data_IF_626467903186
#
_entry.id   IF_626467903186
#
_cell.length_a   1.000
_cell.length_b   1.000
_cell.length_c   1.000
_cell.angle_alpha   90.00
_cell.angle_beta   90.00
_cell.angle_gamma   90.00
#
_symmetry.space_group_name_H-M   'P 1'
#
loop_
_entity.id
_entity.type
_entity.pdbx_description
1 polymer ?
#
# COMPACT_ATOMS: atom_id res chain seq x y z
N UNK A 1 -7.35 23.69 -17.77
CA UNK A 1 -7.32 23.63 -16.04
C UNK A 1 -6.85 21.94 -16.01
N UNK A 2 -6.18 22.09 -15.48
CA UNK A 2 -5.51 20.98 -14.54
C UNK A 2 -6.34 20.93 -13.50
N UNK A 3 -7.05 19.68 -13.28
CA UNK A 3 -7.44 19.08 -12.11
C UNK A 3 -6.42 18.62 -11.25
N UNK A 4 -5.71 19.33 -10.42
CA UNK A 4 -5.01 18.85 -9.31
C UNK A 4 -5.91 17.79 -8.98
N UNK A 5 -6.62 16.27 -9.33
CA UNK A 5 -6.93 15.89 -8.01
C UNK A 5 -6.27 15.25 -6.82
N UNK A 6 -6.70 16.06 -5.66
CA UNK A 6 -5.51 15.61 -4.93
C UNK A 6 -6.55 14.15 -4.18
N UNK A 7 -5.60 13.28 -4.33
CA UNK A 7 -6.19 12.07 -3.70
C UNK A 7 -6.33 12.17 -2.21
N UNK A 8 -7.23 11.01 -1.71
CA UNK A 8 -7.45 11.18 -0.35
C UNK A 8 -7.95 9.60 0.31
N UNK A 9 -7.84 10.13 1.50
CA UNK A 9 -8.47 8.80 2.32
C UNK A 9 -9.49 8.63 3.19
N UNK A 10 -11.48 7.96 2.37
CA UNK A 10 -12.24 8.39 3.04
C UNK A 10 -12.41 7.28 4.33
N UNK A 11 -12.56 7.79 5.76
CA UNK A 11 -12.49 6.83 6.70
C UNK A 11 -13.45 7.02 7.16
N UNK A 12 -14.33 5.35 7.38
CA UNK A 12 -15.89 5.27 8.04
C UNK A 12 -15.63 4.59 9.08
N UNK A 13 -16.42 5.32 10.04
CA UNK A 13 -16.57 3.80 11.32
C UNK A 13 -18.05 3.82 11.40
N UNK A 14 -18.96 2.22 11.45
CA UNK A 14 -20.10 2.69 11.73
C UNK A 14 -20.70 1.96 12.74
N UNK A 15 -19.85 1.87 13.74
CA UNK A 15 -19.74 1.11 14.97
C UNK A 15 -20.88 -0.28 14.86
N UNK A 16 -20.76 -0.55 13.90
CA UNK A 16 -21.34 -1.80 14.00
C UNK A 16 -22.54 -2.49 13.74
N UNK A 17 -23.61 -0.94 13.30
CA UNK A 17 -24.52 -0.81 13.04
C UNK A 17 -25.35 0.21 11.53
N UNK A 18 -24.91 -0.58 10.70
CA UNK A 18 -24.90 -0.40 9.21
C UNK A 18 -26.21 0.57 8.96
N UNK A 19 -27.48 0.06 9.56
CA UNK A 19 -29.00 1.36 9.41
C UNK A 19 -28.96 2.01 10.20
N UNK A 20 -28.11 2.46 11.31
CA UNK A 20 -28.21 3.73 11.84
C UNK A 20 -26.83 4.25 11.53
N UNK A 21 -27.48 5.66 11.16
CA UNK A 21 -26.43 6.29 10.33
C UNK A 21 -26.13 7.40 11.47
N UNK A 22 -26.97 7.79 12.36
CA UNK A 22 -26.89 8.67 13.71
C UNK A 22 -25.41 8.92 14.29
N UNK A 23 -24.79 7.58 14.43
CA UNK A 23 -23.56 7.03 15.18
C UNK A 23 -22.60 7.07 14.63
N UNK A 24 -22.04 7.05 13.26
CA UNK A 24 -21.17 6.97 12.39
C UNK A 24 -20.73 8.48 12.40
N UNK A 25 -19.39 7.61 12.67
CA UNK A 25 -17.81 8.47 12.37
C UNK A 25 -17.33 8.71 11.03
N UNK A 26 -16.77 9.93 10.61
CA UNK A 26 -16.18 9.63 9.02
C UNK A 26 -15.29 10.81 9.12
N UNK A 27 -14.14 10.41 8.56
CA UNK A 27 -12.92 11.74 8.33
C UNK A 27 -12.38 11.42 6.69
N UNK A 28 -12.83 12.46 6.53
CA UNK A 28 -11.66 12.88 4.91
C UNK A 28 -10.65 13.08 4.96
N UNK A 29 -9.10 12.45 4.44
CA UNK A 29 -7.52 12.14 4.93
C UNK A 29 -7.41 13.02 3.60
N UNK A 30 -6.84 14.03 3.41
CA UNK A 30 -6.14 14.95 2.26
C UNK A 30 -4.52 15.31 2.46
N UNK A 31 -4.14 15.28 4.04
CA UNK A 31 -3.05 15.58 4.20
C UNK A 31 -2.42 14.64 5.02
N UNK A 32 -1.50 13.83 4.50
CA UNK A 32 -0.73 12.43 4.86
C UNK A 32 0.57 13.26 5.67
N UNK A 33 0.86 12.91 6.82
CA UNK A 33 2.51 13.53 7.63
C UNK A 33 3.09 12.22 7.80
N UNK A 34 4.39 12.06 7.46
CA UNK A 34 4.96 10.39 7.88
C UNK A 34 5.23 10.27 9.41
N UNK A 35 5.85 9.56 9.87
CA UNK A 35 6.72 9.43 11.23
C UNK A 35 7.03 10.23 11.59
N UNK A 36 8.35 10.99 10.43
CA UNK A 36 9.31 11.79 10.83
C UNK A 36 8.61 13.63 11.12
N UNK A 37 7.12 13.49 10.61
CA UNK A 37 6.86 14.93 10.99
C UNK A 37 6.40 15.03 9.23
N UNK A 38 7.02 15.00 7.79
CA UNK A 38 7.19 15.12 6.91
C UNK A 38 5.97 15.11 6.08
N UNK A 39 5.28 16.45 5.42
CA UNK A 39 4.12 16.49 4.64
C UNK A 39 4.37 15.35 3.41
N UNK A 40 3.75 14.43 2.88
CA UNK A 40 4.06 13.98 1.93
C UNK A 40 2.84 15.23 0.91
N UNK A 41 3.27 15.50 0.13
CA UNK A 41 2.40 16.69 -1.17
C UNK A 41 2.56 15.56 -2.37
N UNK A 42 1.37 16.31 -2.48
CA UNK A 42 0.64 15.71 -3.88
C UNK A 42 0.45 14.25 -3.71
N UNK A 43 0.39 13.81 -2.60
CA UNK A 43 -0.18 12.29 -2.52
C UNK A 43 -1.28 12.03 -3.40
N UNK A 44 -1.23 10.89 -4.04
CA UNK A 44 -2.47 9.91 -4.42
C UNK A 44 -2.47 8.76 -3.93
N UNK A 45 -3.53 8.52 -3.28
CA UNK A 45 -4.18 6.90 -3.29
C UNK A 45 -4.58 6.23 -4.46
N UNK A 46 -4.13 5.01 -4.42
CA UNK A 46 -4.77 3.89 -5.69
C UNK A 46 -5.09 2.73 -5.41
N UNK A 47 -4.34 2.02 -4.26
CA UNK A 47 -4.87 0.91 -3.24
C UNK A 47 -5.17 0.80 -2.08
N UNK A 48 -5.62 -0.20 -1.64
CA UNK A 48 -5.51 -0.23 0.02
C UNK A 48 -6.06 -2.11 0.12
N UNK A 49 -4.61 -2.52 1.01
CA UNK A 49 -5.44 -3.47 1.69
C UNK A 49 -4.84 -3.49 3.34
N UNK A 50 -5.70 -4.86 3.92
CA UNK A 50 -5.56 -4.87 5.49
C UNK A 50 -4.55 -6.38 5.55
N UNK A 51 -3.47 -6.10 6.14
CA UNK A 51 -3.00 -7.34 6.60
C UNK A 51 -3.49 -8.34 7.99
N UNK A 52 -2.78 -9.21 7.86
CA UNK A 52 -3.35 -10.53 9.31
C UNK A 52 -3.24 -9.69 10.49
N UNK A 53 -2.63 -8.73 10.78
CA UNK A 53 -2.22 -8.52 12.00
C UNK A 53 -3.19 -7.00 12.25
N UNK A 54 -4.11 -6.35 11.17
CA UNK A 54 -4.61 -5.81 11.07
C UNK A 54 -4.21 -4.01 10.63
N UNK A 55 -3.10 -4.18 10.21
CA UNK A 55 -2.55 -3.23 9.91
C UNK A 55 -2.74 -2.80 8.13
N UNK A 56 -3.29 -1.25 7.90
CA UNK A 56 -3.56 -1.09 6.98
C UNK A 56 -2.24 -0.44 6.15
N UNK A 57 -2.59 -1.18 4.91
CA UNK A 57 -1.52 -0.60 3.61
C UNK A 57 -2.02 0.24 2.76
N UNK A 58 -1.43 1.29 2.43
CA UNK A 58 -1.95 2.00 1.20
C UNK A 58 -0.99 1.92 0.46
N UNK A 59 -1.45 2.05 -1.04
CA UNK A 59 -0.49 1.98 -2.18
C UNK A 59 -0.74 3.64 -2.90
N UNK A 60 0.49 4.24 -3.09
CA UNK A 60 0.41 5.96 -3.53
C UNK A 60 1.34 5.59 -4.45
N UNK A 61 1.21 6.93 -4.93
CA UNK A 61 2.29 7.05 -6.11
C UNK A 61 3.98 7.43 -5.52
N UNK A 62 3.86 7.15 -4.30
CA UNK A 62 5.21 7.74 -3.19
C UNK A 62 5.48 6.51 -2.74
N UNK A 63 5.24 5.24 -2.83
CA UNK A 63 5.54 4.08 -2.50
C UNK A 63 4.18 3.64 -1.16
N UNK A 64 4.27 2.70 -0.54
CA UNK A 64 3.49 2.36 0.43
C UNK A 64 3.48 2.82 1.35
N UNK A 65 2.51 2.95 1.98
CA UNK A 65 2.23 4.11 3.39
C UNK A 65 1.30 2.95 3.95
N UNK A 66 1.69 3.27 5.59
CA UNK A 66 1.08 1.99 6.41
C UNK A 66 0.84 2.80 7.92
N UNK A 67 -0.68 2.43 8.38
CA UNK A 67 -1.23 2.72 8.95
C UNK A 67 -1.14 1.77 10.23
N UNK A 68 -0.62 1.96 11.06
CA UNK A 68 -0.46 0.83 12.28
C UNK A 68 -1.22 0.85 13.40
N UNK A 69 -2.33 1.64 13.26
CA UNK A 69 -3.02 2.02 14.17
C UNK A 69 -4.68 2.41 13.86
N UNK A 70 -5.60 1.30 14.16
CA UNK A 70 -7.03 2.45 13.54
C UNK A 70 -7.57 2.96 13.97
N UNK A 71 -7.27 3.03 15.63
CA UNK A 71 -8.19 3.98 16.61
C UNK A 71 -7.64 5.07 16.45
N UNK A 72 -6.36 5.53 15.79
CA UNK A 72 -6.04 6.82 15.32
C UNK A 72 -6.60 7.63 14.29
N UNK A 73 -7.26 7.04 13.19
CA UNK A 73 -7.44 7.96 12.04
C UNK A 73 -8.54 8.76 12.24
N UNK A 74 -9.24 8.65 13.28
CA UNK A 74 -10.37 9.98 13.68
C UNK A 74 -9.57 11.32 14.50
N UNK A 75 -8.53 10.73 15.61
CA UNK A 75 -7.61 12.28 15.85
C UNK A 75 -6.52 12.90 14.98
N UNK A 76 -6.81 13.98 15.79
CA UNK A 76 -6.03 15.07 15.03
C UNK A 76 -4.87 14.88 14.74
N UNK A 77 -3.85 13.69 15.43
CA UNK A 77 -2.71 13.16 15.34
C UNK A 77 -2.09 12.24 14.64
N UNK A 78 -2.73 12.27 13.57
CA UNK A 78 -2.59 11.47 12.08
C UNK A 78 -1.61 11.48 11.72
N UNK A 79 -0.91 10.09 11.63
CA UNK A 79 0.34 9.75 10.61
C UNK A 79 0.25 8.78 10.12
N UNK A 80 0.64 8.48 8.92
CA UNK A 80 1.32 7.12 8.64
C UNK A 80 2.64 7.25 8.78
N UNK A 81 2.99 5.82 8.30
CA UNK A 81 4.56 5.08 8.30
C UNK A 81 4.79 5.06 6.69
N UNK A 82 6.19 5.43 6.44
CA UNK A 82 6.62 5.05 5.73
C UNK A 82 7.68 3.69 5.84
N UNK A 83 7.90 2.53 5.81
CA UNK A 83 9.07 1.69 6.20
C UNK A 83 10.25 2.14 5.84
N UNK A 84 11.20 2.11 6.73
CA UNK A 84 12.76 2.32 6.48
C UNK A 84 13.37 1.07 6.22
N UNK A 85 13.84 0.59 5.19
CA UNK A 85 14.85 -0.46 5.11
C UNK A 85 16.06 -0.08 4.69
N UNK A 86 16.56 -0.74 6.18
CA UNK A 86 18.39 -0.54 6.38
C UNK A 86 19.26 -0.88 5.12
N UNK A 87 20.23 -0.04 4.36
CA UNK A 87 21.16 -0.74 3.23
C UNK A 87 21.87 -1.43 3.81
N UNK A 88 22.21 -1.79 3.10
CA UNK A 88 23.30 -3.28 3.61
C UNK A 88 24.38 -2.70 2.82
N UNK A 89 24.86 -1.88 2.77
CA UNK A 89 26.63 -0.95 2.61
C UNK A 89 27.15 -0.62 3.83
N UNK A 90 27.13 -1.30 4.95
CA UNK A 90 27.76 -0.77 6.21
C UNK A 90 27.46 1.02 6.44
N UNK A 91 26.49 1.67 5.62
CA UNK A 91 26.51 2.94 5.72
C UNK A 91 25.88 3.39 7.26
N UNK A 92 25.03 2.61 8.02
CA UNK A 92 23.85 2.85 9.07
C UNK A 92 22.45 3.79 8.54
N UNK A 93 22.36 3.90 7.36
CA UNK A 93 21.37 4.68 6.47
C UNK A 93 20.67 3.52 5.90
N UNK A 94 19.07 4.19 6.19
CA UNK A 94 18.00 3.62 5.22
C UNK A 94 17.23 3.89 4.46
N UNK A 95 16.51 3.47 3.18
CA UNK A 95 16.03 4.26 2.56
C UNK A 95 14.25 3.86 2.70
N UNK A 96 13.05 4.46 2.26
CA UNK A 96 12.06 4.34 2.42
C UNK A 96 11.57 3.23 1.31
N UNK A 97 10.78 2.15 1.69
CA UNK A 97 10.34 0.63 0.86
C UNK A 97 9.91 1.63 -0.26
N UNK A 98 10.01 1.14 -1.60
CA UNK A 98 9.63 1.78 -2.68
C UNK A 98 9.40 2.65 -3.04
N UNK A 99 10.32 3.79 -2.13
CA UNK A 99 10.09 5.42 -2.26
C UNK A 99 10.27 5.60 -4.29
N UNK A 100 9.35 6.50 -4.62
CA UNK A 100 8.82 6.99 -6.62
C UNK A 100 8.25 5.98 -6.26
N UNK A 101 7.78 4.88 -6.38
CA UNK A 101 7.10 3.77 -7.07
C UNK A 101 5.29 3.98 -7.04
N UNK A 102 4.93 4.41 -8.31
CA UNK A 102 3.50 4.12 -8.19
C UNK A 102 2.77 2.20 -7.98
N UNK A 103 2.34 2.55 -6.41
CA UNK A 103 1.89 0.99 -5.95
C UNK A 103 0.31 1.10 -6.31
N UNK A 104 0.01 0.61 -8.05
CA UNK A 104 -1.36 0.14 -8.03
C UNK A 104 -2.37 -0.97 -7.49
N UNK A 105 -1.24 -1.97 -6.85
CA UNK A 105 -2.11 -2.93 -6.48
C UNK A 105 -1.27 -3.92 -4.97
N UNK A 106 -1.84 -4.14 -4.24
CA UNK A 106 -1.26 -4.57 -2.68
C UNK A 106 -2.46 -5.70 -2.34
N UNK A 107 -1.48 -7.19 -2.37
CA UNK A 107 -2.24 -8.46 -2.21
C UNK A 107 -1.75 -9.15 -0.97
N UNK A 108 -2.28 -9.91 0.16
CA UNK A 108 -1.60 -10.19 1.48
C UNK A 108 -2.05 -11.78 1.20
N UNK A 109 -0.61 -12.50 1.50
CA UNK A 109 -1.01 -13.53 1.02
C UNK A 109 -0.79 -14.40 2.75
N UNK A 110 -0.67 -16.03 2.52
CA UNK A 110 -0.94 -16.68 3.76
C UNK A 110 -0.16 -16.29 4.72
N UNK A 111 1.26 -16.41 4.62
CA UNK A 111 2.47 -15.84 5.57
C UNK A 111 2.50 -14.34 5.92
N UNK A 112 1.67 -13.38 5.92
CA UNK A 112 1.21 -12.18 5.98
C UNK A 112 2.37 -11.37 4.80
N UNK A 113 3.04 -11.89 3.93
CA UNK A 113 3.73 -11.07 2.92
C UNK A 113 3.15 -10.41 1.97
N UNK A 114 3.34 -9.46 1.60
CA UNK A 114 3.04 -8.36 0.80
C UNK A 114 3.98 -8.83 -0.60
N UNK A 115 2.36 -8.61 -1.47
CA UNK A 115 2.69 -8.78 -2.87
C UNK A 115 1.72 -7.51 -3.67
N UNK A 116 2.87 -6.91 -4.09
CA UNK A 116 3.12 -5.10 -4.23
C UNK A 116 3.53 -5.42 -5.70
N UNK A 117 2.21 -4.86 -6.60
CA UNK A 117 2.26 -4.23 -8.35
C UNK A 117 2.09 -3.01 -8.19
N UNK A 118 3.25 -2.37 -8.87
CA UNK A 118 3.62 -1.30 -9.29
C UNK A 118 3.11 -0.93 -10.58
N UNK A 119 3.04 0.99 -10.90
CA UNK A 119 2.58 0.76 -12.41
C UNK A 119 3.92 0.13 -13.25
N UNK A 120 5.01 0.23 -13.28
CA UNK A 120 6.19 0.25 -14.06
C UNK A 120 6.98 -0.66 -14.35
N UNK A 121 7.30 -0.93 -12.92
CA UNK A 121 8.42 -2.44 -11.95
C UNK A 121 8.03 -3.48 -11.81
N UNK A 122 6.82 -4.10 -12.41
CA UNK A 122 6.53 -5.04 -11.79
C UNK A 122 6.20 -5.28 -10.75
N UNK A 123 6.34 -6.26 -9.77
CA UNK A 123 5.98 -7.20 -8.82
C UNK A 123 7.14 -7.14 -7.78
N UNK A 124 6.73 -6.53 -6.57
CA UNK A 124 7.66 -6.91 -5.25
C UNK A 124 7.25 -7.70 -4.29
N UNK A 125 7.53 -9.28 -3.83
CA UNK A 125 6.87 -9.70 -2.85
C UNK A 125 7.75 -9.07 -1.65
N UNK A 126 7.44 -8.64 -0.57
CA UNK A 126 7.74 -8.47 0.61
C UNK A 126 7.60 -9.26 1.78
N UNK A 127 8.60 -9.05 2.60
CA UNK A 127 8.32 -9.87 4.10
C UNK A 127 7.13 -9.57 4.88
N UNK A 128 6.53 -9.80 6.42
CA UNK A 128 5.50 -9.48 6.44
C UNK A 128 5.75 -8.49 7.18
N UNK A 129 7.12 -7.81 7.64
CA UNK A 129 7.30 -6.72 8.83
C UNK A 129 7.47 -5.46 7.48
N UNK A 130 7.55 -6.10 6.31
CA UNK A 130 8.17 -5.11 5.46
C UNK A 130 9.14 -4.49 4.86
N UNK A 131 10.40 -5.01 5.88
CA UNK A 131 11.80 -4.73 5.83
C UNK A 131 12.94 -5.49 5.13
N UNK A 132 11.97 -6.71 4.04
CA UNK A 132 12.70 -7.39 3.47
C UNK A 132 12.18 -7.44 1.65
N UNK A 133 12.74 -7.21 0.54
CA UNK A 133 12.60 -7.47 -0.65
C UNK A 133 12.64 -9.10 -0.71
N UNK A 134 11.66 -9.92 -1.15
CA UNK A 134 11.99 -11.32 -1.11
C UNK A 134 12.20 -11.50 -2.20
N UNK A 135 11.18 -11.45 -3.55
CA UNK A 135 11.38 -11.38 -4.78
C UNK A 135 10.90 -10.03 -5.53
N UNK A 136 11.50 -9.95 -6.82
CA UNK A 136 11.19 -8.64 -7.55
C UNK A 136 10.88 -9.29 -9.08
N UNK A 137 9.80 -9.66 -9.45
CA UNK A 137 9.05 -10.48 -10.26
C UNK A 137 8.88 -9.19 -11.53
N UNK A 138 9.43 -9.17 -12.84
CA UNK A 138 9.83 -8.64 -14.34
C UNK A 138 8.94 -9.57 -15.36
N UNK A 139 8.68 -8.51 -16.58
CA UNK A 139 8.63 -9.41 -17.86
C UNK A 139 10.45 -10.22 -18.19
N UNK A 140 10.96 -9.83 -17.43
CA UNK A 140 12.95 -10.10 -17.90
C UNK A 140 12.82 -11.55 -17.25
N UNK A 141 12.34 -11.81 -16.12
CA UNK A 141 12.80 -12.76 -15.28
C UNK A 141 11.56 -13.42 -14.62
N UNK A 142 10.32 -13.33 -15.25
CA UNK A 142 9.04 -13.82 -14.75
C UNK A 142 7.93 -14.18 -15.84
N UNK A 143 7.36 -14.82 -16.39
CA UNK A 143 5.86 -15.39 -17.10
C UNK A 143 5.07 -13.62 -17.13
N UNK A 144 5.03 -12.73 -16.17
CA UNK A 144 4.82 -11.52 -16.52
C UNK A 144 4.55 -11.09 -18.03
N UNK A 145 3.09 -10.88 -18.23
CA UNK A 145 3.30 -10.28 -19.41
C UNK A 145 3.41 -8.36 -19.75
N UNK A 146 3.58 -8.09 -18.57
CA UNK A 146 4.06 -6.46 -18.69
C UNK A 146 4.12 -5.79 -17.47
N UNK A 147 5.27 -4.93 -16.64
CA UNK A 147 6.06 -4.95 -15.66
C UNK A 147 4.52 -3.53 -15.29
N UNK A 148 3.65 -3.38 -15.66
CA UNK A 148 2.86 -2.62 -15.74
C UNK A 148 1.48 -3.35 -14.81
N UNK A 149 1.47 -3.61 -14.08
CA UNK A 149 0.63 -3.97 -12.66
C UNK A 149 -0.60 -2.99 -12.80
N UNK A 150 -1.61 -3.84 -12.71
CA UNK A 150 -3.32 -3.37 -12.31
C UNK A 150 -4.26 -3.76 -10.93
N UNK A 151 -3.67 -5.03 -11.00
CA UNK A 151 -4.62 -6.00 -9.75
C UNK A 151 -3.80 -6.89 -9.59
N UNK A 152 -4.15 -7.63 -8.53
CA UNK A 152 -3.03 -8.85 -7.67
C UNK A 152 -4.42 -9.33 -7.14
N UNK A 153 -4.46 -10.60 -7.20
CA UNK A 153 -5.34 -11.29 -6.58
C UNK A 153 -4.82 -13.16 -5.96
N UNK A 154 -5.48 -13.15 -4.37
CA UNK A 154 -4.46 -14.51 -4.00
C UNK A 154 -5.84 -15.43 -3.76
N UNK A 155 -5.66 -16.81 -4.12
CA UNK A 155 -6.52 -17.45 -3.74
C UNK A 155 -6.62 -17.90 -2.54
N UNK A 156 -7.23 -18.07 -1.62
CA UNK A 156 -7.13 -18.16 -0.37
C UNK A 156 -6.45 -19.42 0.19
N UNK A 157 -7.14 -21.00 -0.59
CA UNK A 157 -7.01 -22.22 -0.17
C UNK A 157 -5.83 -22.44 -0.92
N UNK A 158 -5.49 -21.80 -1.81
CA UNK A 158 -4.57 -22.76 -2.88
C UNK A 158 -3.03 -21.69 -2.56
N UNK A 159 -3.03 -20.46 -2.29
CA UNK A 159 -1.93 -19.65 -2.66
C UNK A 159 -1.77 -19.05 -3.94
N UNK A 160 -2.00 -19.68 -4.67
CA UNK A 160 -1.94 -19.39 -5.86
C UNK A 160 -2.36 -17.76 -6.68
N UNK A 161 -1.16 -17.21 -7.39
CA UNK A 161 -1.27 -15.72 -7.08
C UNK A 161 -1.80 -15.26 -8.64
N UNK A 162 -2.87 -14.49 -8.83
CA UNK A 162 -3.47 -13.99 -10.35
C UNK A 162 -3.09 -12.52 -10.57
N UNK A 163 -2.81 -12.30 -11.70
CA UNK A 163 -1.90 -10.65 -11.92
C UNK A 163 -2.71 -10.26 -12.85
N UNK A 164 -3.20 -9.31 -13.11
CA UNK A 164 -3.95 -8.45 -13.93
C UNK A 164 -2.89 -7.11 -14.11
N UNK A 165 -1.96 -7.65 -15.48
CA UNK A 165 -1.38 -6.39 -16.19
C UNK A 165 -1.74 -5.24 -17.55
N UNK A 166 -1.25 -4.38 -17.58
CA UNK A 166 -1.30 -3.71 -18.89
C UNK A 166 -2.39 -4.54 -20.30
N UNK A 167 -1.27 -5.88 -20.91
CA UNK A 167 -0.97 -6.68 -21.39
C UNK A 167 -2.09 -7.43 -21.31
N UNK A 168 -2.78 -8.16 -20.23
CA UNK A 168 -3.65 -9.59 -19.65
C UNK A 168 -3.49 -10.16 -18.35
N UNK A 169 -4.05 -10.75 -18.23
CA UNK A 169 -3.63 -11.57 -16.70
C UNK A 169 -2.71 -13.03 -17.29
N UNK A 170 -2.21 -13.26 -15.52
CA UNK A 170 -1.03 -14.19 -15.60
C UNK A 170 -1.73 -14.94 -14.56
#
# INVERSE_FOLDING_TARGET
>A
SSRIESGGLFCLNYNGTIADTSDDQHRFITRFTNQDGALLEQLAVYCIAEDKEGVIWIGTNKGPLVLNNPSRYFNDNFYCTQIKVPRNDDSGLADFLLVNEAINAIAIDGANRKWIGTASNGIYLISADGMETIHHFTEENSPLLSNSIVSIAIHPRTGEVFIGTSKGLV
#
